data_IF_040028456220
#
_entry.id   IF_040028456220
#
_cell.length_a   1.000
_cell.length_b   1.000
_cell.length_c   1.000
_cell.angle_alpha   90.00
_cell.angle_beta   90.00
_cell.angle_gamma   90.00
#
_symmetry.space_group_name_H-M   'P 1'
#
loop_
_entity.id
_entity.type
_entity.pdbx_description
1 polymer ?
#
# COMPACT_ATOMS: atom_id res chain seq x y z
N UNK A 1 -15.71 48.48 -2.22
CA UNK A 1 -15.44 47.36 -3.34
C UNK A 1 -13.94 47.61 -2.42
N UNK A 2 -13.27 48.38 -1.66
CA UNK A 2 -11.35 49.05 -1.49
C UNK A 2 -11.64 48.03 -0.27
N UNK A 3 -12.82 47.74 0.53
CA UNK A 3 -12.10 47.38 1.72
C UNK A 3 -12.14 45.71 1.31
N UNK A 4 -12.51 45.19 0.28
CA UNK A 4 -12.37 43.91 -0.17
C UNK A 4 -10.75 43.59 -0.55
N UNK A 5 -10.71 44.26 -1.47
CA UNK A 5 -9.37 44.55 -1.55
C UNK A 5 -8.40 44.64 -0.68
N UNK A 6 -8.36 45.51 0.16
CA UNK A 6 -7.68 45.46 1.56
C UNK A 6 -7.36 43.86 2.46
N UNK A 7 -8.65 43.04 2.17
CA UNK A 7 -8.37 42.00 2.76
C UNK A 7 -7.54 40.65 1.86
N UNK A 8 -7.65 40.82 0.50
CA UNK A 8 -7.05 40.25 -0.44
C UNK A 8 -5.50 40.52 -0.07
N UNK A 9 -5.16 41.78 0.09
CA UNK A 9 -3.71 42.03 0.14
C UNK A 9 -3.04 41.76 0.98
N UNK A 10 -3.75 41.50 2.10
CA UNK A 10 -2.49 41.40 3.21
C UNK A 10 -1.92 40.20 2.93
N UNK A 11 -0.25 40.40 3.62
CA UNK A 11 0.77 39.34 3.17
C UNK A 11 0.18 38.01 3.29
N UNK A 12 -0.02 37.36 4.86
CA UNK A 12 -0.36 36.60 5.45
C UNK A 12 -1.78 35.56 4.18
N UNK A 13 -2.77 36.65 3.62
CA UNK A 13 -3.94 36.27 2.69
C UNK A 13 -3.45 35.67 1.75
N UNK A 14 -2.12 36.60 1.30
CA UNK A 14 -1.08 36.20 -0.26
C UNK A 14 -0.12 34.60 0.13
N UNK A 15 0.39 34.40 1.23
CA UNK A 15 0.94 33.27 1.34
C UNK A 15 0.00 32.49 1.36
N UNK A 16 -1.38 32.36 2.18
CA UNK A 16 -2.42 31.10 2.18
C UNK A 16 -2.63 31.01 0.91
N UNK A 17 -2.95 31.84 -0.34
CA UNK A 17 -3.71 31.55 -1.49
C UNK A 17 -2.77 31.10 -2.27
N UNK A 18 -1.29 31.56 -2.47
CA UNK A 18 0.14 30.94 -3.50
C UNK A 18 -0.23 29.89 -2.69
N UNK A 19 -0.31 29.22 -1.57
CA UNK A 19 -0.05 27.86 -1.25
C UNK A 19 -1.51 26.73 -1.44
N UNK A 20 -2.25 27.62 -1.47
CA UNK A 20 -3.91 27.15 -1.90
C UNK A 20 -3.40 26.81 -3.49
N UNK A 21 -2.79 27.64 -4.18
CA UNK A 21 -2.70 27.20 -5.39
C UNK A 21 -2.19 26.45 -5.72
N UNK A 22 -0.58 26.24 -5.57
CA UNK A 22 0.14 25.50 -5.17
C UNK A 22 -0.28 24.21 -5.40
N UNK A 23 -0.81 23.75 -4.47
CA UNK A 23 -1.35 22.96 -3.85
C UNK A 23 -2.63 22.51 -4.48
N UNK A 24 -3.58 23.10 -5.37
CA UNK A 24 -4.44 22.94 -6.08
C UNK A 24 -3.42 22.37 -7.68
N UNK A 25 -2.66 23.49 -8.38
CA UNK A 25 -1.68 22.48 -9.37
C UNK A 25 -1.15 21.16 -9.15
N UNK A 26 -0.74 20.94 -7.94
CA UNK A 26 -0.27 19.53 -7.72
C UNK A 26 -1.38 19.01 -7.78
N UNK A 27 -1.97 18.95 -7.09
CA UNK A 27 -3.46 17.60 -7.12
C UNK A 27 -5.01 17.79 -8.17
N UNK A 28 -5.18 19.09 -8.78
CA UNK A 28 -6.25 18.95 -9.30
C UNK A 28 -5.76 18.95 -11.23
N UNK A 29 -4.57 19.36 -11.25
CA UNK A 29 -4.41 19.66 -12.70
C UNK A 29 -3.85 17.98 -13.33
N UNK A 30 -3.47 17.40 -12.47
CA UNK A 30 -3.20 16.37 -13.24
C UNK A 30 -4.20 15.35 -13.57
N UNK A 31 -4.96 15.55 -12.33
CA UNK A 31 -6.67 14.63 -12.54
C UNK A 31 -7.15 15.39 -13.52
N UNK A 32 -7.08 16.58 -13.88
CA UNK A 32 -8.19 17.30 -15.21
C UNK A 32 -7.34 16.95 -16.23
N UNK A 33 -5.89 16.70 -16.67
CA UNK A 33 -5.29 15.81 -17.62
C UNK A 33 -5.95 14.67 -18.02
N UNK A 34 -5.75 14.21 -16.88
CA UNK A 34 -6.45 12.51 -16.77
C UNK A 34 -7.51 12.85 -17.70
N UNK A 35 -8.51 13.74 -16.99
CA UNK A 35 -9.53 13.67 -17.91
C UNK A 35 -9.91 14.14 -19.42
N UNK A 36 -9.08 15.33 -19.26
CA UNK A 36 -8.66 15.33 -20.52
C UNK A 36 -8.06 14.36 -21.71
N UNK A 37 -7.17 13.72 -21.08
CA UNK A 37 -6.59 12.17 -21.70
C UNK A 37 -7.51 10.98 -22.30
N UNK A 38 -8.78 11.12 -21.33
CA UNK A 38 -9.71 10.07 -21.82
C UNK A 38 -10.87 10.50 -22.60
N UNK A 39 -11.17 11.72 -23.06
CA UNK A 39 -11.44 12.41 -23.76
C UNK A 39 -11.05 12.48 -25.26
N UNK A 40 -9.67 12.51 -25.08
CA UNK A 40 -8.83 12.81 -26.58
C UNK A 40 -8.45 11.66 -27.28
N UNK A 41 -8.88 12.14 -28.74
CA UNK A 41 -8.47 11.20 -29.81
C UNK A 41 -6.77 10.74 -30.00
N UNK A 42 -6.16 11.49 -29.79
CA UNK A 42 -4.99 11.65 -29.81
C UNK A 42 -3.87 11.97 -29.15
N UNK A 43 -2.68 11.11 -28.84
CA UNK A 43 -1.89 10.64 -27.76
C UNK A 43 -1.13 12.35 -27.28
N UNK A 44 -0.80 12.52 -26.26
CA UNK A 44 -0.35 13.79 -25.53
C UNK A 44 0.40 14.44 -26.18
N UNK A 45 0.64 16.07 -25.98
CA UNK A 45 1.25 17.02 -26.73
C UNK A 45 0.59 17.06 -28.37
N UNK A 46 0.03 16.38 -29.13
CA UNK A 46 -0.63 16.12 -30.16
C UNK A 46 -1.98 16.65 -30.01
N UNK A 47 -2.23 17.42 -31.22
CA UNK A 47 -3.72 18.54 -31.30
C UNK A 47 -4.65 17.24 -31.73
N UNK A 48 -5.71 16.68 -30.58
CA UNK A 48 -6.64 15.91 -31.26
C UNK A 48 -8.01 16.48 -31.31
N UNK A 49 -8.67 16.24 -31.03
CA UNK A 49 -10.95 16.50 -30.86
C UNK A 49 -11.10 15.58 -29.83
N UNK A 50 -12.07 15.90 -29.02
CA UNK A 50 -12.60 15.03 -28.40
C UNK A 50 -13.69 14.41 -28.37
N UNK A 51 -13.56 12.67 -28.23
CA UNK A 51 -14.42 12.14 -28.40
C UNK A 51 -14.90 11.00 -27.25
N UNK A 52 -15.73 10.12 -27.89
CA UNK A 52 -16.19 8.86 -26.75
C UNK A 52 -15.92 7.78 -26.82
N UNK A 53 -15.16 7.63 -27.65
CA UNK A 53 -14.45 6.52 -28.75
C UNK A 53 -13.68 5.54 -27.47
N UNK A 54 -13.23 6.18 -26.52
CA UNK A 54 -12.15 5.65 -25.71
C UNK A 54 -13.25 4.75 -24.83
N UNK A 55 -14.26 5.56 -24.21
CA UNK A 55 -15.31 4.76 -23.22
C UNK A 55 -16.07 3.57 -24.03
N UNK A 56 -16.04 3.51 -25.18
CA UNK A 56 -17.17 2.85 -26.04
C UNK A 56 -16.32 1.63 -26.15
N UNK A 57 -14.96 1.56 -26.73
CA UNK A 57 -14.03 0.96 -26.77
C UNK A 57 -13.38 -0.21 -25.65
N UNK A 58 -13.84 0.86 -24.20
CA UNK A 58 -13.50 0.05 -23.30
C UNK A 58 -14.52 -1.06 -22.53
N UNK A 59 -16.11 -0.43 -22.65
CA UNK A 59 -17.43 -0.81 -22.55
C UNK A 59 -17.44 -2.31 -23.48
N UNK A 60 -17.45 -2.10 -24.54
CA UNK A 60 -17.52 -3.34 -25.62
C UNK A 60 -16.46 -4.09 -25.45
N UNK A 61 -15.00 -3.95 -24.43
CA UNK A 61 -13.92 -5.38 -24.13
C UNK A 61 -14.70 -6.26 -23.32
N UNK A 62 -14.46 -6.93 -23.48
CA UNK A 62 -14.62 -8.48 -22.80
C UNK A 62 -14.13 -8.57 -21.76
N UNK A 63 -12.59 -7.81 -22.36
CA UNK A 63 -11.67 -7.95 -21.23
C UNK A 63 -12.07 -7.03 -20.12
N UNK A 64 -12.56 -6.29 -20.27
CA UNK A 64 -12.95 -4.85 -19.00
C UNK A 64 -13.74 -5.78 -18.09
N UNK A 65 -14.56 -6.48 -17.90
CA UNK A 65 -15.67 -7.36 -17.24
C UNK A 65 -14.83 -8.36 -16.78
N UNK A 66 -13.56 -8.84 -17.32
CA UNK A 66 -13.15 -9.66 -16.70
C UNK A 66 -12.09 -9.13 -15.89
N UNK A 67 -11.29 -8.09 -16.06
CA UNK A 67 -10.12 -7.26 -15.38
C UNK A 67 -10.79 -6.40 -13.71
N UNK A 68 -12.40 -6.26 -14.35
CA UNK A 68 -13.15 -5.94 -13.11
C UNK A 68 -13.16 -6.70 -12.20
N UNK A 69 -13.60 -8.02 -12.25
CA UNK A 69 -13.70 -9.45 -12.04
C UNK A 69 -12.57 -9.52 -10.97
N UNK A 70 -11.49 -9.36 -11.84
CA UNK A 70 -10.24 -10.23 -11.73
C UNK A 70 -9.69 -9.42 -10.11
N UNK A 71 -9.58 -8.13 -10.43
CA UNK A 71 -9.18 -6.98 -9.83
C UNK A 71 -10.29 -6.77 -8.31
N UNK A 72 -11.55 -7.15 -8.24
CA UNK A 72 -11.66 -7.33 -7.45
C UNK A 72 -11.96 -8.54 -6.23
N UNK A 73 -11.43 -9.75 -7.35
CA UNK A 73 -10.91 -11.28 -6.44
C UNK A 73 -9.76 -10.78 -5.62
N UNK A 74 -9.00 -10.47 -6.39
CA UNK A 74 -7.43 -9.96 -6.30
C UNK A 74 -7.51 -9.33 -4.53
N UNK A 75 -8.06 -8.07 -4.91
CA UNK A 75 -7.88 -7.14 -3.72
C UNK A 75 -8.67 -8.00 -2.37
N UNK A 76 -9.80 -7.78 -2.38
CA UNK A 76 -10.82 -8.82 -1.06
C UNK A 76 -10.53 -10.09 -1.11
N UNK A 77 -9.41 -10.83 -1.72
CA UNK A 77 -8.47 -12.23 -1.49
C UNK A 77 -7.55 -11.72 -0.54
N UNK A 78 -6.94 -10.77 -1.38
CA UNK A 78 -5.36 -10.35 -0.47
C UNK A 78 -5.73 -9.49 0.50
N UNK A 79 -6.67 -8.89 0.51
CA UNK A 79 -7.14 -7.69 1.76
C UNK A 79 -7.36 -8.68 3.28
N UNK A 80 -7.80 -9.89 2.84
CA UNK A 80 -9.29 -10.61 3.90
C UNK A 80 -7.98 -11.31 4.25
N UNK A 81 -7.07 -12.24 3.23
CA UNK A 81 -5.71 -12.53 3.88
C UNK A 81 -4.74 -12.29 4.67
N UNK A 82 -4.68 -10.94 4.33
CA UNK A 82 -3.89 -10.09 5.15
C UNK A 82 -4.24 -9.47 6.74
N UNK A 83 -5.80 -9.59 6.66
CA UNK A 83 -6.46 -9.17 8.17
C UNK A 83 -6.52 -10.06 8.53
N UNK A 84 -7.00 -11.56 8.00
CA UNK A 84 -7.19 -12.57 9.25
C UNK A 84 -5.74 -13.34 9.74
N UNK A 85 -4.48 -12.96 8.88
CA UNK A 85 -3.11 -13.03 9.17
C UNK A 85 -3.13 -11.86 10.59
N UNK A 86 -3.18 -10.84 10.31
CA UNK A 86 -2.83 -9.45 11.09
C UNK A 86 -3.55 -10.01 12.29
N UNK A 87 -5.04 -9.87 12.38
CA UNK A 87 -6.29 -10.51 13.45
C UNK A 87 -5.08 -11.65 14.02
N UNK A 88 -4.79 -12.64 13.93
CA UNK A 88 -4.17 -13.64 14.09
C UNK A 88 -2.98 -13.38 15.10
N UNK A 89 -1.91 -12.76 14.44
CA UNK A 89 -0.76 -12.56 14.72
C UNK A 89 -1.11 -11.51 16.15
N UNK A 90 -1.94 -10.58 15.68
CA UNK A 90 -2.05 -9.84 17.09
C UNK A 90 -2.74 -10.14 18.12
N UNK A 91 -3.66 -10.97 17.69
CA UNK A 91 -4.43 -11.60 18.82
C UNK A 91 -3.72 -12.49 19.36
N UNK A 92 -2.55 -13.49 19.07
CA UNK A 92 -1.58 -14.31 19.79
C UNK A 92 -0.66 -13.38 20.50
N UNK A 93 -0.03 -12.41 20.25
CA UNK A 93 0.61 -11.79 20.62
C UNK A 93 0.44 -10.85 21.71
N UNK A 94 -0.72 -10.51 21.86
CA UNK A 94 -1.34 -9.04 22.53
C UNK A 94 -2.07 -10.02 23.71
N UNK A 95 -3.03 -10.90 23.34
CA UNK A 95 -4.36 -11.38 23.88
C UNK A 95 -3.86 -12.90 25.22
N UNK A 96 -2.43 -13.73 24.35
CA UNK A 96 -2.27 -14.45 25.19
C UNK A 96 -1.03 -14.50 25.77
N UNK A 97 -0.19 -15.41 26.91
CA UNK A 97 0.52 -15.48 27.26
C UNK A 97 1.40 -16.58 26.38
N UNK A 98 1.87 -16.54 25.18
CA UNK A 98 2.73 -16.82 24.62
C UNK A 98 3.97 -16.56 24.57
N UNK A 99 4.80 -17.55 25.07
CA UNK A 99 6.54 -16.77 24.44
C UNK A 99 7.10 -16.54 23.08
N UNK A 100 8.19 -15.77 23.04
CA UNK A 100 8.43 -15.48 22.04
C UNK A 100 8.14 -14.56 20.98
N UNK A 101 7.11 -13.37 21.81
CA UNK A 101 6.73 -12.30 21.34
C UNK A 101 7.72 -11.43 20.08
N UNK A 102 8.50 -11.35 21.48
CA UNK A 102 9.64 -10.26 20.98
C UNK A 102 9.96 -10.74 18.94
N UNK A 103 10.44 -11.76 19.03
CA UNK A 103 11.25 -12.54 17.76
C UNK A 103 9.70 -12.23 16.64
N UNK A 104 8.31 -12.42 17.07
CA UNK A 104 7.41 -12.01 15.92
C UNK A 104 7.43 -10.83 16.17
N UNK A 105 7.26 -9.90 16.84
CA UNK A 105 7.63 -8.22 16.38
C UNK A 105 8.85 -7.74 15.45
N UNK A 106 10.02 -8.76 15.48
CA UNK A 106 11.51 -8.59 15.03
C UNK A 106 11.23 -9.11 13.29
N UNK A 107 10.17 -9.92 13.63
CA UNK A 107 10.29 -10.56 12.01
C UNK A 107 9.57 -9.72 11.17
N UNK A 108 8.24 -9.21 11.70
CA UNK A 108 7.29 -8.00 10.73
C UNK A 108 8.36 -6.94 10.56
N UNK A 109 9.65 -6.66 10.73
CA UNK A 109 10.04 -5.48 10.53
C UNK A 109 10.73 -5.64 8.94
N UNK A 110 11.17 -6.93 8.87
CA UNK A 110 11.92 -7.72 7.26
C UNK A 110 10.89 -7.09 6.52
N UNK A 111 10.00 -7.68 6.03
CA UNK A 111 8.94 -7.76 4.67
C UNK A 111 8.37 -5.34 5.31
N UNK A 112 8.92 -5.05 5.97
CA UNK A 112 8.48 -3.69 6.20
C UNK A 112 9.73 -2.92 5.89
N UNK A 113 10.72 -3.38 5.50
CA UNK A 113 12.06 -2.97 5.08
C UNK A 113 12.34 -3.30 3.95
N UNK A 114 11.89 -4.47 3.30
CA UNK A 114 11.80 -4.97 1.69
C UNK A 114 11.08 -4.59 0.84
N UNK A 115 10.95 -4.04 0.07
CA UNK A 115 10.39 -3.81 -1.21
C UNK A 115 9.41 -4.41 -1.52
N UNK A 116 8.36 -4.45 -1.89
CA UNK A 116 7.22 -5.77 -2.21
C UNK A 116 7.16 -6.06 -3.59
N UNK A 117 8.53 -5.67 -4.37
CA UNK A 117 8.90 -6.07 -5.79
C UNK A 117 9.50 -7.39 -5.75
N UNK A 118 10.68 -7.23 -4.30
CA UNK A 118 11.48 -8.75 -4.23
C UNK A 118 11.13 -9.21 -3.34
N UNK A 119 9.66 -9.21 -2.35
CA UNK A 119 9.32 -10.03 -1.90
C UNK A 119 8.34 -10.61 -3.20
N UNK A 120 7.83 -10.43 -3.80
CA UNK A 120 7.01 -10.80 -4.93
C UNK A 120 8.22 -11.89 -5.60
N UNK A 121 9.24 -11.66 -6.04
CA UNK A 121 10.38 -12.14 -6.95
C UNK A 121 11.02 -13.32 -6.30
N UNK A 122 11.15 -13.01 -4.50
CA UNK A 122 11.82 -14.16 -3.48
C UNK A 122 10.25 -15.84 -3.79
N UNK A 123 8.95 -15.07 -3.82
CA UNK A 123 7.98 -16.00 -3.93
C UNK A 123 8.16 -16.89 -5.39
N UNK A 124 8.10 -15.87 -6.74
CA UNK A 124 8.44 -16.36 -8.00
C UNK A 124 9.60 -17.80 -7.50
N UNK A 125 10.80 -17.45 -7.00
CA UNK A 125 11.62 -17.99 -6.70
C UNK A 125 11.51 -19.36 -5.71
N UNK A 126 10.93 -19.52 -5.05
CA UNK A 126 10.17 -20.15 -3.98
C UNK A 126 9.53 -21.61 -4.51
N UNK A 127 8.60 -21.07 -5.62
CA UNK A 127 7.60 -21.48 -6.07
C UNK A 127 8.00 -21.98 -7.76
N UNK A 128 9.43 -21.67 -7.97
CA UNK A 128 9.90 -22.45 -9.09
C UNK A 128 9.55 -23.83 -9.21
N UNK A 129 8.83 -24.44 -10.53
CA UNK A 129 8.88 -25.62 -10.76
C UNK A 129 9.39 -26.78 -10.18
N UNK A 130 10.42 -26.57 -10.66
CA UNK A 130 11.63 -27.45 -10.61
C UNK A 130 12.92 -27.12 -9.75
N UNK A 131 13.71 -25.88 -8.88
CA UNK A 131 14.12 -25.96 -8.41
C UNK A 131 13.80 -24.76 -6.80
N UNK A 132 12.38 -24.89 -7.09
CA UNK A 132 11.62 -23.55 -6.16
C UNK A 132 11.81 -24.71 -4.60
N UNK A 133 12.53 -24.55 -3.29
CA UNK A 133 12.10 -24.64 -2.24
C UNK A 133 10.76 -25.47 -1.94
N UNK A 134 9.97 -24.73 -1.85
CA UNK A 134 8.67 -24.82 -1.66
C UNK A 134 8.05 -26.26 -2.41
N UNK A 135 8.35 -26.32 -4.08
CA UNK A 135 7.79 -27.50 -4.73
C UNK A 135 8.83 -28.38 -4.36
N UNK A 136 10.10 -28.28 -4.12
CA UNK A 136 10.79 -29.65 -3.85
C UNK A 136 10.45 -30.43 -2.45
N UNK A 137 9.93 -29.60 -1.42
CA UNK A 137 9.09 -29.79 -0.22
C UNK A 137 8.15 -30.72 -0.68
N UNK A 138 7.36 -30.25 -1.38
CA UNK A 138 5.64 -30.44 -1.79
C UNK A 138 5.76 -31.61 -2.85
N UNK A 139 6.66 -31.96 -3.41
CA UNK A 139 6.77 -33.09 -4.57
C UNK A 139 7.77 -34.07 -4.11
N UNK A 140 9.30 -34.19 -3.30
CA UNK A 140 10.07 -34.59 -3.03
C UNK A 140 9.43 -35.62 -1.57
N UNK A 141 8.95 -34.47 -0.34
CA UNK A 141 8.73 -34.58 0.98
C UNK A 141 7.78 -35.07 1.34
N UNK A 142 6.19 -34.06 0.67
CA UNK A 142 4.87 -34.60 0.85
C UNK A 142 3.93 -35.27 -0.37
N UNK A 143 4.99 -35.88 -1.26
CA UNK A 143 4.32 -36.79 -2.13
C UNK A 143 3.53 -36.29 -2.96
N UNK A 144 3.21 -34.79 -3.70
CA UNK A 144 2.64 -34.26 -4.68
C UNK A 144 2.87 -34.51 -6.00
N UNK A 145 1.66 -35.19 -6.66
CA UNK A 145 2.43 -35.61 -8.15
C UNK A 145 2.53 -34.11 -8.89
N UNK A 146 2.42 -32.92 -8.82
CA UNK A 146 2.58 -31.95 -9.43
C UNK A 146 3.01 -30.94 -8.44
N UNK A 147 3.91 -30.39 -9.01
CA UNK A 147 4.43 -28.76 -8.31
C UNK A 147 2.88 -27.58 -8.36
N UNK A 148 3.69 -26.77 -6.74
CA UNK A 148 2.66 -26.00 -6.83
C UNK A 148 2.41 -24.98 -7.49
N UNK A 149 1.78 -24.34 -8.23
CA UNK A 149 1.54 -23.05 -9.53
C UNK A 149 1.56 -21.59 -8.95
N UNK A 150 2.19 -20.89 -8.35
CA UNK A 150 2.36 -19.66 -8.45
C UNK A 150 1.59 -18.67 -9.82
N UNK A 151 1.24 -18.84 -10.72
CA UNK A 151 1.16 -18.18 -11.25
C UNK A 151 -0.67 -18.19 -11.87
N UNK A 152 -1.33 -17.84 -10.73
CA UNK A 152 -2.88 -18.10 -10.44
C UNK A 152 -3.18 -16.84 -10.03
N UNK A 153 -4.72 -16.73 -9.56
CA UNK A 153 -5.17 -16.33 -8.72
C UNK A 153 -4.88 -16.42 -7.25
N UNK A 154 -4.99 -17.34 -6.85
CA UNK A 154 -4.36 -17.83 -5.56
C UNK A 154 -3.00 -17.09 -5.20
N UNK A 155 -1.94 -17.66 -5.74
CA UNK A 155 -0.83 -17.37 -6.26
C UNK A 155 -0.65 -16.08 -5.55
N UNK A 156 -1.36 -15.06 -6.60
CA UNK A 156 -1.26 -13.76 -6.73
C UNK A 156 -1.92 -12.99 -5.23
N UNK A 157 -3.06 -13.74 -4.78
CA UNK A 157 -3.67 -13.62 -3.54
C UNK A 157 -2.58 -13.96 -2.43
N UNK A 158 -1.96 -15.21 -2.22
CA UNK A 158 -0.87 -15.38 -1.50
C UNK A 158 -0.20 -14.25 -1.04
N UNK A 159 0.74 -13.87 -2.07
CA UNK A 159 2.14 -12.82 -2.26
C UNK A 159 1.29 -11.50 -1.69
N UNK A 160 0.59 -11.16 -2.27
CA UNK A 160 -0.29 -9.90 -1.75
C UNK A 160 -0.51 -9.90 -0.62
N UNK A 161 -0.95 -10.75 0.03
CA UNK A 161 -2.27 -10.38 1.39
C UNK A 161 -0.94 -10.88 2.47
N UNK A 162 -0.13 -11.92 2.27
CA UNK A 162 1.20 -11.92 2.99
C UNK A 162 1.96 -10.91 3.50
N UNK A 163 2.04 -10.31 2.53
CA UNK A 163 3.15 -8.85 2.02
C UNK A 163 2.32 -7.75 3.12
N UNK A 164 0.99 -8.29 3.38
CA UNK A 164 -0.18 -6.83 3.61
C UNK A 164 -0.14 -7.52 5.36
N UNK A 165 0.05 -8.42 5.62
CA UNK A 165 -0.13 -9.12 7.18
C UNK A 165 0.57 -8.04 8.04
N UNK A 166 1.94 -7.72 7.50
CA UNK A 166 2.87 -6.79 8.57
C UNK A 166 1.98 -5.26 9.40
N UNK A 167 1.48 -4.87 8.15
CA UNK A 167 0.52 -3.53 7.95
C UNK A 167 -0.62 -3.79 9.23
N UNK A 168 -1.41 -4.88 9.09
CA UNK A 168 -2.61 -5.20 9.53
C UNK A 168 -2.51 -5.15 11.13
N UNK A 169 -1.15 -6.18 11.19
CA UNK A 169 -0.68 -6.96 12.38
C UNK A 169 -0.59 -5.38 13.35
N UNK A 170 0.15 -4.37 13.11
CA UNK A 170 0.86 -3.36 13.34
C UNK A 170 -1.00 -2.18 13.83
N UNK A 171 -1.58 -2.54 12.82
CA UNK A 171 -2.56 -1.72 13.17
C UNK A 171 -3.59 -2.13 14.32
N UNK A 172 -3.54 -3.72 14.17
CA UNK A 172 -4.40 -4.28 15.04
C UNK A 172 -3.63 -4.18 16.41
N UNK A 173 -2.31 -4.45 16.47
CA UNK A 173 -1.86 -4.67 18.10
C UNK A 173 -2.38 -3.55 18.91
N UNK A 174 -2.50 -2.14 18.77
CA UNK A 174 -2.65 -1.29 19.32
C UNK A 174 -4.56 -0.94 19.46
N UNK A 175 -5.04 -1.79 18.87
CA UNK A 175 -6.39 -1.91 18.98
C UNK A 175 -6.60 -2.77 20.80
N UNK A 176 -5.91 -4.10 20.10
CA UNK A 176 -6.14 -5.05 21.22
C UNK A 176 -5.44 -4.55 22.19
N UNK A 177 -4.50 -4.09 22.62
CA UNK A 177 -3.59 -3.37 23.29
C UNK A 177 -4.35 -2.59 24.30
N UNK A 178 -5.15 -1.95 23.86
CA UNK A 178 -6.02 -0.34 24.30
C UNK A 178 -7.66 -0.80 24.88
N UNK A 179 -7.91 -2.19 25.16
CA UNK A 179 -9.52 -2.84 25.09
C UNK A 179 -9.02 -3.15 26.06
N UNK A 180 -10.05 -2.64 26.92
CA UNK A 180 -10.79 -3.26 28.37
C UNK A 180 -10.31 -4.51 29.28
N UNK A 181 -9.90 -5.63 29.84
CA UNK A 181 -10.03 -6.59 30.19
C UNK A 181 -11.22 -7.16 30.72
N UNK A 182 -11.63 -6.28 31.23
CA UNK A 182 -13.00 -6.52 32.52
C UNK A 182 -13.84 -7.84 31.95
N UNK A 183 -14.78 -7.37 30.38
CA UNK A 183 -15.32 -7.53 29.69
C UNK A 183 -14.91 -9.45 29.45
N UNK A 184 -13.32 -9.81 29.29
CA UNK A 184 -13.13 -10.79 28.74
C UNK A 184 -13.01 -11.68 30.03
N UNK A 185 -12.56 -11.15 31.43
CA UNK A 185 -12.40 -11.55 32.87
C UNK A 185 -13.77 -11.83 33.17
N UNK A 186 -15.15 -11.33 33.21
CA UNK A 186 -16.00 -11.61 33.15
C UNK A 186 -16.89 -12.51 32.90
N UNK A 187 -16.43 -12.71 31.18
CA UNK A 187 -17.07 -13.61 30.64
C UNK A 187 -15.86 -15.37 31.16
N UNK A 188 -15.18 -14.90 31.28
CA UNK A 188 -14.07 -16.46 32.08
C UNK A 188 -14.73 -16.49 33.05
N UNK A 189 -15.12 -15.78 33.85
CA UNK A 189 -15.35 -16.45 35.55
C UNK A 189 -16.88 -16.55 34.75
N UNK A 190 -17.42 -16.08 34.31
CA UNK A 190 -19.06 -16.97 33.84
C UNK A 190 -18.80 -18.20 33.59
N UNK A 191 -17.41 -18.83 33.04
CA UNK A 191 -17.42 -20.29 32.73
C UNK A 191 -17.15 -20.47 30.84
N UNK A 192 -17.02 -19.31 30.85
CA UNK A 192 -16.81 -18.96 29.03
C UNK A 192 -15.30 -19.55 28.54
N UNK A 193 -15.15 -20.55 27.89
CA UNK A 193 -13.63 -20.74 27.14
C UNK A 193 -13.20 -19.51 26.75
N UNK A 194 -11.66 -19.19 26.53
CA UNK A 194 -10.78 -18.49 25.61
C UNK A 194 -11.27 -18.20 24.04
N UNK A 195 -11.34 -19.32 23.80
CA UNK A 195 -11.82 -19.29 22.52
C UNK A 195 -13.35 -18.61 21.81
N UNK A 196 -14.13 -18.99 22.87
CA UNK A 196 -15.80 -18.29 22.98
C UNK A 196 -15.39 -16.99 23.10
N UNK A 197 -15.12 -16.81 24.54
CA UNK A 197 -14.96 -15.18 24.45
C UNK A 197 -14.06 -14.30 23.83
N UNK A 198 -13.34 -15.13 22.81
CA UNK A 198 -12.26 -14.47 21.98
C UNK A 198 -13.23 -14.10 20.82
N UNK A 199 -14.28 -15.04 20.25
CA UNK A 199 -14.94 -14.81 19.06
C UNK A 199 -16.30 -13.61 19.34
N UNK A 200 -16.93 -14.05 20.76
CA UNK A 200 -18.06 -12.89 21.09
C UNK A 200 -18.07 -12.17 21.73
N UNK A 201 -16.68 -11.95 22.39
CA UNK A 201 -16.58 -10.34 22.98
C UNK A 201 -15.17 -9.71 22.47
N UNK A 202 -13.79 -10.47 22.25
CA UNK A 202 -13.24 -9.25 21.71
C UNK A 202 -13.02 -9.00 20.57
N UNK A 203 -13.43 -10.14 19.94
CA UNK A 203 -13.36 -9.69 18.44
C UNK A 203 -14.82 -8.64 17.74
N UNK A 204 -16.29 -8.87 18.61
CA UNK A 204 -16.84 -8.31 18.49
C UNK A 204 -17.16 -6.37 19.00
N UNK A 205 -16.19 -6.92 20.22
CA UNK A 205 -15.95 -5.40 20.41
C UNK A 205 -15.05 -4.76 19.71
N UNK A 206 -14.18 -5.44 18.97
CA UNK A 206 -12.75 -4.65 18.53
C UNK A 206 -13.45 -4.89 16.92
N UNK A 207 -14.65 -5.17 16.59
CA UNK A 207 -15.38 -5.21 14.78
C UNK A 207 -15.04 -3.85 14.36
N UNK A 208 -15.54 -2.59 14.81
CA UNK A 208 -15.76 -1.37 13.84
C UNK A 208 -13.96 -1.62 13.90
N UNK A 209 -13.02 -1.45 14.70
CA UNK A 209 -11.40 -0.98 14.25
C UNK A 209 -11.17 -2.23 13.31
N UNK A 210 -11.06 -3.52 13.63
CA UNK A 210 -10.73 -4.68 12.80
C UNK A 210 -11.32 -4.56 11.40
N UNK A 211 -12.75 -3.62 10.91
CA UNK A 211 -12.95 -3.79 9.56
C UNK A 211 -12.36 -2.31 9.17
N UNK A 212 -12.13 -1.36 10.16
CA UNK A 212 -11.80 -0.07 9.11
C UNK A 212 -9.74 -1.05 8.93
N UNK A 213 -9.58 -1.78 9.90
CA UNK A 213 -8.08 -2.17 9.32
C UNK A 213 -8.23 -3.12 7.70
N UNK A 214 -9.21 -3.70 8.03
CA UNK A 214 -9.79 -4.73 6.90
C UNK A 214 -9.72 -3.32 5.40
N UNK A 215 -10.62 -2.57 5.40
CA UNK A 215 -10.94 -1.81 4.52
C UNK A 215 -9.42 -1.23 4.11
N UNK A 216 -8.55 -0.68 4.68
CA UNK A 216 -7.25 -0.01 4.57
C UNK A 216 -6.77 -1.38 3.88
N UNK A 217 -6.51 -2.63 4.33
CA UNK A 217 -5.53 -3.17 3.46
C UNK A 217 -6.42 -3.62 1.93
N UNK A 218 -7.73 -3.36 2.18
CA UNK A 218 -8.73 -3.30 0.54
C UNK A 218 -7.88 -2.41 -0.37
N UNK A 219 -8.03 -1.10 0.53
CA UNK A 219 -7.56 0.01 -0.67
C UNK A 219 -6.19 -0.02 -1.26
N UNK A 220 -5.40 -0.56 0.04
CA UNK A 220 -3.80 -0.90 -0.51
C UNK A 220 -3.83 -2.40 -1.38
N UNK A 221 -4.80 -3.10 -1.37
CA UNK A 221 -4.69 -3.90 -2.45
C UNK A 221 -5.20 -3.81 -3.95
N UNK A 222 -6.10 -3.10 -3.64
CA UNK A 222 -6.79 -2.65 -5.18
C UNK A 222 -5.80 -1.66 -5.87
N UNK A 223 -4.57 -0.80 -4.61
CA UNK A 223 -3.91 -0.25 -5.75
C UNK A 223 -2.41 -0.65 -6.16
N UNK A 224 -1.92 -2.29 -5.74
CA UNK A 224 -0.86 -3.12 -5.94
C UNK A 224 -0.72 -3.01 -7.52
N UNK A 225 0.55 -3.18 -7.97
CA UNK A 225 0.68 -3.28 -9.31
C UNK A 225 2.20 -4.44 -9.11
N UNK A 226 2.76 -4.65 -8.50
CA UNK A 226 3.50 -5.34 -8.74
C UNK A 226 3.59 -6.53 -8.57
N UNK A 227 2.39 -7.20 -8.13
CA UNK A 227 1.95 -8.68 -7.98
C UNK A 227 1.29 -9.07 -9.37
N UNK A 228 0.32 -8.23 -9.51
CA UNK A 228 -0.22 -8.32 -11.47
C UNK A 228 0.71 -8.49 -11.80
N UNK A 229 1.65 -7.67 -11.54
CA UNK A 229 2.48 -7.08 -12.97
C UNK A 229 3.69 -8.29 -12.97
N UNK A 230 4.17 -8.65 -12.11
CA UNK A 230 5.33 -10.00 -12.13
C UNK A 230 4.21 -11.66 -12.07
N UNK A 231 3.10 -11.83 -11.73
CA UNK A 231 2.49 -12.90 -11.15
C UNK A 231 1.33 -13.07 -12.40
N UNK A 232 0.60 -11.65 -12.67
CA UNK A 232 -0.53 -11.72 -13.00
C UNK A 232 -0.98 -12.06 -15.05
N UNK A 233 0.01 -10.88 -15.15
CA UNK A 233 0.47 -10.84 -16.26
C UNK A 233 1.07 -12.00 -17.18
N UNK A 234 2.29 -12.87 -16.31
CA UNK A 234 2.27 -14.29 -17.12
C UNK A 234 1.38 -15.01 -16.97
N UNK A 235 0.37 -15.07 -15.89
CA UNK A 235 -0.80 -16.12 -15.89
C UNK A 235 -1.89 -15.48 -16.47
N UNK A 236 -1.64 -14.59 -17.42
CA UNK A 236 -2.88 -14.30 -18.41
C UNK A 236 -4.12 -13.29 -17.55
N UNK A 237 -3.91 -13.04 -15.87
CA UNK A 237 -5.05 -12.43 -15.13
C UNK A 237 -4.39 -10.86 -15.24
N UNK A 238 -5.60 -10.34 -15.61
CA UNK A 238 -5.52 -9.07 -15.94
C UNK A 238 -6.46 -8.44 -14.81
N UNK A 239 -5.79 -7.59 -14.37
CA UNK A 239 -6.28 -6.32 -13.12
C UNK A 239 -6.33 -4.86 -14.02
N UNK A 240 -7.00 -3.85 -13.15
CA UNK A 240 -7.05 -2.87 -13.60
C UNK A 240 -5.99 -2.03 -13.99
N UNK A 241 -4.78 -1.98 -12.81
CA UNK A 241 -3.37 -2.04 -12.56
C UNK A 241 -3.06 -2.14 -13.88
N UNK A 242 -2.86 -3.35 -14.30
CA UNK A 242 -2.38 -4.50 -15.41
C UNK A 242 -2.96 -3.55 -16.88
N UNK A 243 -4.00 -3.01 -16.93
CA UNK A 243 -5.10 -2.85 -18.26
C UNK A 243 -4.21 -1.33 -18.43
N UNK A 244 -3.88 -0.59 -17.22
CA UNK A 244 -3.49 1.11 -17.52
C UNK A 244 -2.29 0.75 -17.68
N UNK A 245 -1.48 -0.12 -17.10
CA UNK A 245 0.07 -0.74 -17.66
C UNK A 245 0.66 -0.79 -19.04
N UNK A 246 -0.51 -1.65 -19.72
CA UNK A 246 -0.47 -2.57 -21.09
C UNK A 246 -0.85 -1.78 -22.10
N UNK A 247 -1.77 -0.98 -21.55
CA UNK A 247 -2.78 0.02 -22.60
C UNK A 247 -1.47 1.25 -23.18
N UNK A 248 -0.46 1.48 -22.44
CA UNK A 248 0.71 2.49 -22.64
C UNK A 248 2.20 1.60 -23.01
N UNK A 249 1.98 0.32 -23.28
CA UNK A 249 3.40 -0.27 -23.39
C UNK A 249 3.09 -0.75 -24.64
N UNK A 250 2.07 -1.54 -24.76
CA UNK A 250 1.58 -2.35 -26.18
C UNK A 250 1.26 -1.52 -27.65
N UNK A 251 1.89 -1.76 -28.84
CA UNK A 251 2.21 -1.33 -29.51
C UNK A 251 0.93 -1.59 -30.89
N UNK A 252 0.29 -0.12 -31.47
CA UNK A 252 0.52 0.88 -30.88
C UNK A 252 0.40 1.19 -29.43
N UNK A 253 1.06 2.49 -29.26
CA UNK A 253 0.37 2.87 -28.05
C UNK A 253 -0.80 3.88 -27.39
N UNK A 254 -1.91 3.15 -26.74
CA UNK A 254 -3.53 3.80 -26.62
C UNK A 254 -3.36 4.63 -25.16
N UNK A 255 -2.95 5.83 -25.31
CA UNK A 255 -2.96 6.99 -24.05
C UNK A 255 -4.82 7.46 -23.35
N UNK A 256 -5.41 7.28 -24.49
CA UNK A 256 -6.87 7.63 -24.42
C UNK A 256 -7.64 6.47 -23.73
N UNK A 257 -7.05 5.31 -24.36
CA UNK A 257 -8.11 4.31 -23.72
C UNK A 257 -7.17 3.63 -22.23
N UNK A 258 -6.06 4.54 -22.40
CA UNK A 258 -5.10 3.84 -20.46
C UNK A 258 -5.56 4.93 -19.85
N UNK A 259 -5.59 6.50 -20.09
CA UNK A 259 -6.91 7.15 -19.19
C UNK A 259 -7.72 7.16 -18.82
N UNK A 260 -8.63 6.34 -19.99
CA UNK A 260 -10.12 5.68 -19.60
C UNK A 260 -10.09 4.49 -18.62
N UNK A 261 -9.02 3.83 -18.95
CA UNK A 261 -9.16 2.77 -17.92
C UNK A 261 -8.68 3.25 -15.75
N UNK A 262 -7.55 4.48 -16.27
CA UNK A 262 -7.62 5.30 -15.20
C UNK A 262 -8.40 5.99 -14.59
N UNK A 263 -8.93 6.61 -15.25
CA UNK A 263 -10.54 6.96 -14.61
C UNK A 263 -11.45 6.07 -13.49
N UNK A 264 -11.64 5.25 -14.23
CA UNK A 264 -12.31 3.89 -14.17
C UNK A 264 -12.33 3.34 -12.67
N UNK A 265 -11.01 3.42 -12.82
CA UNK A 265 -9.72 3.04 -11.89
C UNK A 265 -9.90 3.61 -10.61
N UNK A 266 -9.82 5.08 -10.74
CA UNK A 266 -9.88 6.06 -10.18
C UNK A 266 -10.96 6.41 -9.19
N UNK A 267 -12.28 5.65 -10.07
CA UNK A 267 -13.70 6.23 -9.49
C UNK A 267 -13.45 4.83 -8.19
N UNK A 268 -13.53 3.96 -8.58
CA UNK A 268 -13.40 2.53 -7.65
C UNK A 268 -12.52 2.51 -6.46
N UNK A 269 -10.88 3.42 -6.70
CA UNK A 269 -10.27 3.42 -5.39
C UNK A 269 -11.05 4.55 -4.67
N UNK A 270 -11.60 5.85 -4.94
CA UNK A 270 -12.24 6.40 -4.34
C UNK A 270 -13.45 6.61 -3.87
N UNK A 271 -14.38 5.11 -4.02
CA UNK A 271 -15.61 4.83 -3.36
C UNK A 271 -14.98 3.77 -2.35
N UNK A 272 -13.53 3.23 -2.36
CA UNK A 272 -12.92 2.53 -1.64
C UNK A 272 -12.64 3.26 -0.12
N UNK A 273 -12.27 4.17 -0.60
CA UNK A 273 -11.38 5.39 0.35
C UNK A 273 -12.99 6.07 1.15
N UNK A 274 -14.27 6.49 0.30
CA UNK A 274 -14.96 6.57 0.92
C UNK A 274 -15.77 5.60 2.07
N UNK A 275 -15.38 5.15 1.70
CA UNK A 275 -16.11 3.63 3.14
C UNK A 275 -14.80 3.67 3.87
N UNK A 276 -13.58 3.89 3.79
CA UNK A 276 -12.54 3.51 4.40
C UNK A 276 -12.81 5.27 5.80
N UNK A 277 -12.89 6.12 5.17
CA UNK A 277 -13.42 7.08 5.89
C UNK A 277 -14.74 7.10 6.66
N UNK A 278 -15.82 6.56 6.19
CA UNK A 278 -16.98 5.98 7.20
C UNK A 278 -16.64 4.86 8.51
N UNK A 279 -16.02 4.25 8.09
CA UNK A 279 -15.66 3.20 8.91
C UNK A 279 -14.25 3.84 9.94
N UNK A 280 -13.89 4.55 9.68
CA UNK A 280 -12.72 5.16 10.48
C UNK A 280 -13.30 6.03 11.37
N UNK A 281 -14.23 6.91 11.17
CA UNK A 281 -15.65 7.80 11.79
C UNK A 281 -16.33 7.09 12.91
N UNK A 282 -16.63 5.81 12.02
CA UNK A 282 -17.67 4.84 13.20
C UNK A 282 -16.39 4.30 14.38
N UNK A 283 -15.33 3.98 13.84
CA UNK A 283 -14.24 3.63 14.94
C UNK A 283 -14.11 4.48 16.24
N UNK A 284 -14.26 5.88 16.14
CA UNK A 284 -13.75 6.75 17.05
C UNK A 284 -15.05 7.03 17.65
N UNK A 285 -16.16 6.83 16.91
CA UNK A 285 -17.12 6.91 17.87
C UNK A 285 -17.67 5.81 18.92
N UNK A 286 -16.89 4.58 18.62
CA UNK A 286 -17.10 3.29 19.44
C UNK A 286 -15.50 3.49 20.53
N UNK A 287 -15.10 4.25 20.88
CA UNK A 287 -14.33 4.32 21.61
C UNK A 287 -14.38 3.71 22.79
N UNK A 288 -14.28 2.65 23.06
CA UNK A 288 -13.74 1.63 24.60
C UNK A 288 -12.72 2.31 25.55
N UNK A 289 -11.56 2.77 24.36
CA UNK A 289 -10.50 3.29 24.63
C UNK A 289 -10.67 4.68 26.15
N UNK A 290 -10.75 4.17 27.43
CA UNK A 290 -10.50 5.48 28.17
C UNK A 290 -9.13 5.58 28.45
N UNK A 291 -9.43 6.67 28.99
CA UNK A 291 -7.89 7.70 29.10
C UNK A 291 -7.07 6.89 30.24
N UNK A 292 -7.62 5.46 31.00
CA UNK A 292 -6.60 4.86 31.83
C UNK A 292 -5.99 4.12 30.65
N UNK A 293 -4.67 3.64 31.56
CA UNK A 293 -3.98 2.99 30.78
C UNK A 293 -4.84 1.41 31.69
N UNK A 294 -5.17 0.91 31.02
CA UNK A 294 -5.40 -0.55 31.15
C UNK A 294 -4.11 -1.83 30.69
N UNK A 295 -3.46 -2.78 31.91
CA UNK A 295 -3.10 -3.27 31.55
C UNK A 295 -3.46 -4.44 31.05
N UNK A 296 -3.77 -4.84 29.80
CA UNK A 296 -3.82 -5.88 29.13
C UNK A 296 -3.51 -7.38 30.04
N UNK A 297 -4.64 -8.22 30.34
CA UNK A 297 -4.59 -9.61 31.46
C UNK A 297 -4.50 -10.41 29.93
N UNK A 298 -2.99 -10.93 29.67
CA UNK A 298 -3.06 -12.30 28.66
C UNK A 298 -4.18 -13.26 29.17
N UNK A 299 -4.42 -14.03 28.29
CA UNK A 299 -5.20 -15.14 28.64
C UNK A 299 -4.25 -16.23 28.88
N UNK A 300 -4.49 -17.20 29.89
CA UNK A 300 -3.40 -18.45 30.16
C UNK A 300 -3.40 -19.51 29.21
N UNK A 301 -2.99 -19.68 28.66
CA UNK A 301 -2.94 -21.12 27.41
C UNK A 301 -2.61 -22.28 28.07
N UNK A 302 -2.05 -22.67 29.27
CA UNK A 302 -1.38 -23.53 29.66
C UNK A 302 -0.20 -24.05 28.95
N UNK A 303 -0.01 -25.51 28.69
CA UNK A 303 0.84 -26.15 27.95
C UNK A 303 0.85 -25.72 26.10
N UNK A 304 -0.49 -25.06 26.09
CA UNK A 304 -0.96 -24.73 24.47
C UNK A 304 -0.19 -24.04 24.39
N UNK A 305 0.72 -22.77 24.91
CA UNK A 305 1.04 -21.65 24.89
C UNK A 305 2.76 -22.05 23.85
N UNK A 306 2.87 -23.36 23.72
CA UNK A 306 4.22 -23.66 23.19
C UNK A 306 4.15 -23.98 21.91
N UNK A 307 3.03 -24.98 21.81
CA UNK A 307 2.69 -25.12 20.56
C UNK A 307 2.23 -24.13 19.58
N UNK A 308 1.13 -22.99 20.11
CA UNK A 308 1.19 -21.84 19.44
C UNK A 308 1.98 -21.36 19.13
N UNK A 309 3.37 -20.65 19.97
CA UNK A 309 4.40 -19.92 19.90
C UNK A 309 5.23 -21.09 18.53
N UNK A 310 5.29 -22.09 18.56
CA UNK A 310 5.98 -22.75 16.99
C UNK A 310 5.37 -22.95 16.23
N UNK A 311 4.32 -23.36 15.77
CA UNK A 311 3.18 -22.63 15.20
C UNK A 311 3.52 -21.38 14.10
N UNK A 312 3.24 -20.03 15.17
CA UNK A 312 3.37 -18.76 14.71
C UNK A 312 4.75 -18.42 14.63
N UNK A 313 5.57 -18.94 14.91
CA UNK A 313 7.05 -18.84 14.96
C UNK A 313 7.21 -19.40 13.36
N UNK A 314 6.71 -20.28 12.84
CA UNK A 314 7.56 -21.15 11.69
C UNK A 314 6.61 -20.41 10.62
N UNK A 315 5.61 -19.93 10.77
CA UNK A 315 4.31 -18.99 10.15
C UNK A 315 5.10 -17.98 9.31
N UNK A 316 5.44 -17.28 10.84
CA UNK A 316 6.20 -16.12 10.50
C UNK A 316 7.48 -15.70 9.77
N UNK A 317 8.48 -16.96 10.00
CA UNK A 317 9.86 -17.34 9.09
C UNK A 317 9.45 -17.58 7.94
N UNK A 318 8.38 -18.82 7.46
CA UNK A 318 8.17 -19.35 6.55
C UNK A 318 7.14 -17.56 5.63
N UNK A 319 6.45 -16.63 6.16
CA UNK A 319 5.80 -15.45 5.26
C UNK A 319 6.64 -14.55 5.17
N UNK A 320 7.55 -14.35 6.38
CA UNK A 320 8.55 -13.11 6.25
C UNK A 320 10.22 -13.25 6.07
N UNK A 321 10.30 -14.16 6.42
CA UNK A 321 11.61 -14.16 6.34
C UNK A 321 12.21 -14.81 5.15
N UNK A 322 11.93 -16.09 4.99
CA UNK A 322 12.20 -17.37 3.82
C UNK A 322 11.81 -16.18 2.11
N UNK A 323 10.98 -15.42 1.67
CA UNK A 323 11.31 -15.08 0.78
C UNK A 323 12.28 -14.29 0.12
N UNK A 324 12.86 -13.25 1.13
CA UNK A 324 13.62 -12.32 1.87
C UNK A 324 15.33 -13.23 1.87
N UNK A 325 15.16 -14.40 2.91
CA UNK A 325 16.47 -15.36 2.34
C UNK A 325 16.42 -15.56 0.91
N UNK A 326 15.67 -16.12 0.02
CA UNK A 326 15.88 -16.62 -0.96
C UNK A 326 16.02 -15.69 -1.90
N UNK A 327 16.35 -14.41 -1.59
CA UNK A 327 16.73 -13.46 -2.94
C UNK A 327 18.13 -12.68 -2.60
N UNK A 328 18.45 -13.27 -1.17
CA UNK A 328 19.59 -13.21 -0.44
C UNK A 328 20.52 -14.52 -1.44
N UNK A 329 20.38 -15.50 -0.55
CA UNK A 329 20.89 -17.08 -1.18
C UNK A 329 21.13 -16.73 -3.00
N UNK A 330 20.22 -16.29 -3.76
CA UNK A 330 20.02 -16.14 -4.94
C UNK A 330 21.33 -15.37 -5.58
N UNK A 331 21.58 -14.06 -5.07
CA UNK A 331 22.49 -13.25 -4.82
C UNK A 331 23.82 -13.71 -5.21
N UNK A 332 24.25 -14.63 -4.57
CA UNK A 332 25.52 -15.38 -4.51
C UNK A 332 25.67 -16.12 -5.62
N UNK A 333 24.40 -16.52 -6.30
CA UNK A 333 24.94 -17.75 -7.48
C UNK A 333 24.53 -17.08 -8.75
N UNK A 334 24.77 -17.65 -9.97
CA UNK A 334 24.90 -17.52 -11.31
C UNK A 334 23.47 -17.75 -11.69
N UNK A 335 22.28 -18.49 -11.27
CA UNK A 335 21.49 -18.37 -11.38
C UNK A 335 20.70 -19.39 -10.30
N UNK A 336 19.28 -19.61 -10.00
CA UNK A 336 18.72 -19.28 -8.66
C UNK A 336 18.83 -21.48 -9.09
N UNK A 337 19.45 -21.77 -8.18
CA UNK A 337 19.31 -22.97 -7.44
C UNK A 337 18.96 -23.57 -5.87
N UNK A 338 18.07 -24.18 -5.79
CA UNK A 338 17.95 -25.03 -4.22
C UNK A 338 19.44 -25.31 -3.83
N UNK A 339 19.48 -24.84 -2.18
CA UNK A 339 20.79 -25.44 -1.53
C UNK A 339 20.80 -26.96 -1.84
N UNK A 340 21.70 -26.81 -2.28
CA UNK A 340 22.84 -28.38 -2.52
C UNK A 340 24.22 -28.07 -2.79
N UNK A 341 24.78 -29.35 -2.31
CA UNK A 341 26.51 -29.46 -2.61
C UNK A 341 26.83 -28.85 -3.49
N UNK A 342 26.28 -29.22 -4.81
CA UNK A 342 26.50 -27.68 -6.18
C UNK A 342 26.30 -26.58 -6.38
N UNK A 343 25.32 -26.15 -5.95
CA UNK A 343 24.57 -25.07 -5.27
C UNK A 343 25.91 -23.99 -4.27
N UNK A 344 26.49 -25.19 -3.19
CA UNK A 344 27.06 -24.19 -2.40
C UNK A 344 28.81 -24.40 -3.22
N UNK A 345 29.37 -24.73 -3.95
CA UNK A 345 30.29 -25.27 -4.80
C UNK A 345 30.32 -23.47 -6.14
N UNK A 346 29.31 -23.51 -6.19
CA UNK A 346 29.09 -22.40 -6.90
C UNK A 346 28.71 -20.89 -6.15
N UNK A 347 28.69 -20.60 -5.03
CA UNK A 347 28.87 -19.74 -4.18
C UNK A 347 30.13 -18.73 -5.00
N UNK A 348 30.00 -17.34 -5.16
CA UNK A 348 31.15 -16.29 -5.45
C UNK A 348 30.04 -14.79 -5.40
N UNK A 349 30.94 -13.86 -5.45
CA UNK A 349 30.31 -12.60 -5.28
C UNK A 349 30.71 -11.98 -6.97
N UNK A 350 30.67 -12.55 -7.83
CA UNK A 350 30.42 -12.34 -8.99
C UNK A 350 29.42 -11.16 -9.57
N UNK A 351 28.31 -11.82 -9.11
CA UNK A 351 26.56 -10.74 -9.65
C UNK A 351 27.16 -9.66 -8.50
N UNK A 352 27.98 -9.51 -7.31
CA UNK A 352 28.10 -8.17 -6.66
C UNK A 352 29.74 -7.18 -7.75
N UNK A 353 30.47 -8.03 -8.18
CA UNK A 353 31.35 -7.43 -9.15
C UNK A 353 30.80 -6.73 -10.51
N UNK A 354 30.35 -7.43 -10.87
CA UNK A 354 29.46 -7.52 -12.10
C UNK A 354 28.24 -6.24 -11.49
N UNK A 355 27.23 -6.20 -11.00
CA UNK A 355 26.72 -4.94 -9.87
C UNK A 355 26.95 -3.44 -10.31
N UNK A 356 28.62 -3.57 -9.11
CA UNK A 356 29.53 -2.18 -9.48
C UNK A 356 30.23 -1.99 -10.59
N UNK A 357 30.21 -3.11 -11.65
CA UNK A 357 30.73 -2.58 -12.65
C UNK A 357 29.54 -1.76 -13.99
N UNK A 358 28.09 -1.66 -13.62
CA UNK A 358 27.33 -1.20 -14.15
C UNK A 358 27.24 0.00 -14.51
N UNK A 359 27.55 1.38 -15.06
CA UNK A 359 26.56 2.51 -14.81
C UNK A 359 25.66 3.26 -14.82
N UNK A 360 24.54 2.28 -14.54
CA UNK A 360 23.52 2.34 -14.27
C UNK A 360 23.02 2.41 -12.72
N UNK A 361 23.43 1.56 -12.09
CA UNK A 361 23.93 1.07 -10.57
C UNK A 361 23.74 2.22 -10.13
N UNK A 362 25.01 3.20 -10.19
CA UNK A 362 25.52 4.13 -9.64
C UNK A 362 24.39 5.35 -9.47
N UNK A 363 24.02 5.72 -11.03
CA UNK A 363 22.86 6.60 -11.64
C UNK A 363 21.90 6.23 -10.78
N UNK A 364 21.11 5.19 -10.56
CA UNK A 364 19.68 4.31 -9.92
C UNK A 364 19.73 4.77 -8.62
N UNK A 365 21.27 4.53 -7.55
CA UNK A 365 21.35 4.91 -6.14
C UNK A 365 21.36 6.33 -6.04
N UNK A 366 22.23 7.39 -6.70
CA UNK A 366 22.24 8.47 -6.72
C UNK A 366 20.73 9.01 -7.10
N UNK A 367 19.67 8.94 -8.03
CA UNK A 367 18.85 9.45 -8.10
C UNK A 367 18.01 8.85 -7.22
N UNK A 368 17.66 7.83 -6.81
CA UNK A 368 17.09 6.96 -5.66
C UNK A 368 16.93 8.46 -4.11
N UNK A 369 18.09 8.49 -3.69
CA UNK A 369 18.62 9.15 -2.78
C UNK A 369 18.18 10.50 -2.59
N UNK A 370 18.66 11.22 -3.95
CA UNK A 370 18.35 12.78 -4.25
C UNK A 370 16.45 13.14 -4.48
N UNK A 371 16.00 11.80 -4.81
CA UNK A 371 14.36 11.73 -4.98
C UNK A 371 14.15 12.18 -3.43
N UNK A 372 14.67 10.92 -2.63
CA UNK A 372 13.92 10.32 -1.53
C UNK A 372 14.42 11.34 -0.38
N UNK A 373 15.40 12.40 -0.51
CA UNK A 373 16.02 13.25 0.75
C UNK A 373 14.55 14.64 0.54
N UNK A 374 14.39 14.62 -1.40
CA UNK A 374 14.52 16.26 -1.86
C UNK A 374 12.63 16.21 -1.39
N UNK A 375 12.04 14.64 -1.48
CA UNK A 375 10.61 14.56 -2.17
C UNK A 375 10.55 14.59 -0.16
N UNK A 376 10.56 14.22 0.34
CA UNK A 376 10.60 14.05 2.41
C UNK A 376 10.96 15.70 2.59
N UNK A 377 11.71 16.41 2.06
CA UNK A 377 11.73 17.80 2.56
C UNK A 377 10.95 18.61 2.38
N UNK A 378 11.17 18.47 0.72
CA UNK A 378 10.17 19.46 0.06
C UNK A 378 8.61 18.93 0.64
N UNK A 379 8.30 17.68 0.89
CA UNK A 379 6.72 17.53 1.46
C UNK A 379 6.26 17.64 2.70
N UNK A 380 7.50 17.32 3.45
CA UNK A 380 7.34 17.87 5.18
C UNK A 380 7.07 19.32 5.41
N UNK A 381 8.21 19.86 4.84
CA UNK A 381 8.05 21.76 4.29
C UNK A 381 6.49 22.17 4.22
N UNK A 382 6.15 21.56 2.47
CA UNK A 382 5.00 22.28 2.49
C UNK A 382 3.81 21.68 3.35
N UNK A 383 3.57 20.04 3.86
CA UNK A 383 2.54 19.89 4.92
C UNK A 383 2.76 20.21 6.12
N UNK A 384 3.88 21.14 6.91
CA UNK A 384 3.97 22.01 7.91
C UNK A 384 3.42 23.22 7.47
N UNK A 385 3.74 24.17 7.06
CA UNK A 385 2.98 25.51 6.31
C UNK A 385 1.41 25.09 6.02
N UNK A 386 1.26 24.19 5.36
CA UNK A 386 -0.75 23.97 5.03
C UNK A 386 -1.11 23.05 6.73
N UNK A 387 -0.57 22.53 7.53
CA UNK A 387 -1.18 22.48 8.70
C UNK A 387 -1.07 23.57 9.53
N UNK A 388 -0.15 24.62 9.22
CA UNK A 388 -0.34 25.73 9.85
C UNK A 388 -1.75 26.71 9.89
N UNK A 389 -1.41 26.55 8.31
CA UNK A 389 -2.63 27.44 7.88
C UNK A 389 -4.14 26.82 8.12
N UNK A 390 -4.27 25.17 8.17
CA UNK A 390 -5.49 24.63 8.41
C UNK A 390 -6.08 25.06 9.84
N UNK A 391 -4.94 24.89 10.70
CA UNK A 391 -5.23 24.50 12.18
C UNK A 391 -5.15 26.09 12.42
N UNK A 392 -3.86 26.91 12.39
CA UNK A 392 -4.00 28.07 12.80
C UNK A 392 -4.87 29.28 12.47
N UNK A 393 -4.99 29.56 11.17
CA UNK A 393 -5.53 30.87 10.83
C UNK A 393 -7.34 30.24 10.25
N UNK A 394 -7.78 31.49 10.67
CA UNK A 394 -9.27 31.59 10.06
C UNK A 394 -9.44 32.15 8.26
N UNK A 395 -8.44 31.87 7.76
CA UNK A 395 -8.62 31.88 6.38
C UNK A 395 -9.95 30.99 5.77
N UNK A 396 -10.89 31.63 4.71
CA UNK A 396 -11.75 30.46 3.88
C UNK A 396 -11.81 29.60 3.75
N UNK A 397 -10.51 29.34 2.86
CA UNK A 397 -10.52 28.27 2.01
C UNK A 397 -9.54 27.36 2.72
N UNK A 398 -9.42 27.29 4.04
CA UNK A 398 -8.38 26.13 4.92
C UNK A 398 -9.29 25.07 4.48
N UNK A 399 -10.79 24.54 4.46
CA UNK A 399 -11.02 23.65 4.53
C UNK A 399 -10.90 23.13 3.43
N UNK A 400 -11.15 23.58 2.16
CA UNK A 400 -10.67 23.50 0.17
C UNK A 400 -9.28 22.95 0.31
N UNK A 401 -7.90 23.76 0.56
CA UNK A 401 -6.60 22.95 1.44
C UNK A 401 -6.72 21.99 2.15
N UNK A 402 -7.78 21.52 3.22
CA UNK A 402 -7.06 20.62 3.75
C UNK A 402 -7.33 19.47 2.92
N UNK A 403 -8.71 19.46 2.42
CA UNK A 403 -9.62 17.80 1.74
C UNK A 403 -8.38 18.24 0.15
N UNK A 404 -7.94 19.04 -0.72
CA UNK A 404 -7.01 19.29 -1.77
C UNK A 404 -5.44 18.74 -1.09
N UNK A 405 -4.98 19.10 0.06
CA UNK A 405 -4.13 18.06 0.49
C UNK A 405 -4.23 16.82 0.57
N UNK A 406 -5.31 16.43 1.45
CA UNK A 406 -5.46 14.96 1.63
C UNK A 406 -5.84 14.11 0.28
N UNK A 407 -6.52 15.10 -0.58
CA UNK A 407 -7.28 14.16 -1.94
C UNK A 407 -6.24 13.30 -2.80
N UNK A 408 -4.80 13.32 -2.80
CA UNK A 408 -4.13 12.84 -3.52
C UNK A 408 -4.23 11.03 -2.71
N UNK A 409 -4.37 11.09 -1.61
CA UNK A 409 -4.21 9.43 -1.07
C UNK A 409 -5.50 8.73 -1.65
N UNK A 410 -6.02 9.06 -2.84
CA UNK A 410 -6.88 8.43 -3.50
C UNK A 410 -6.68 8.06 -5.01
N UNK A 411 -5.24 8.52 -5.21
CA UNK A 411 -5.17 8.38 -6.95
C UNK A 411 -4.56 7.17 -6.71
N UNK A 412 -4.10 6.32 -7.14
CA UNK A 412 -3.40 5.09 -7.34
C UNK A 412 -2.24 5.36 -8.25
N UNK A 413 -0.82 5.22 -7.89
CA UNK A 413 0.16 5.37 -8.16
C UNK A 413 0.31 5.62 -9.60
N UNK A 414 0.38 4.39 -10.13
CA UNK A 414 0.29 4.25 -11.44
C UNK A 414 -0.74 4.96 -12.73
N UNK A 415 -2.15 5.58 -11.60
CA UNK A 415 -2.89 6.57 -12.37
C UNK A 415 -2.18 7.70 -12.66
N UNK A 416 -2.27 8.09 -11.05
CA UNK A 416 -0.76 9.41 -11.14
C UNK A 416 0.12 9.58 -12.09
N UNK A 417 0.92 8.63 -12.72
CA UNK A 417 1.68 8.35 -13.45
C UNK A 417 1.26 9.17 -14.92
N UNK A 418 0.79 8.36 -15.26
CA UNK A 418 -0.39 8.54 -16.47
C UNK A 418 -0.83 10.11 -16.85
N UNK A 419 -1.53 10.86 -15.36
CA UNK A 419 -2.14 12.19 -15.23
C UNK A 419 -0.71 13.19 -15.07
N UNK A 420 0.46 13.27 -14.48
CA UNK A 420 1.40 13.63 -14.62
C UNK A 420 2.47 13.76 -16.19
N UNK A 421 1.81 12.19 -16.51
CA UNK A 421 2.34 11.98 -18.46
C UNK A 421 1.11 12.87 -19.55
N UNK A 422 0.64 13.08 -18.98
CA UNK A 422 -0.39 13.78 -20.14
C UNK A 422 -0.44 15.25 -19.61
N UNK A 423 0.04 15.76 -18.88
CA UNK A 423 0.22 17.43 -18.21
C UNK A 423 1.72 17.60 -18.64
N UNK A 424 2.84 16.89 -17.94
CA UNK A 424 4.25 17.25 -18.96
C UNK A 424 4.51 17.10 -20.59
N UNK A 425 4.05 16.41 -20.74
CA UNK A 425 4.13 16.11 -22.75
C UNK A 425 3.08 17.19 -23.15
N UNK A 426 1.98 17.61 -22.34
CA UNK A 426 1.51 18.62 -22.80
C UNK A 426 1.42 20.30 -22.60
N UNK A 427 1.46 20.44 -21.63
CA UNK A 427 2.44 21.70 -21.13
C UNK A 427 3.91 21.90 -21.74
N UNK A 428 4.73 22.78 -22.40
CA UNK A 428 5.96 23.33 -22.45
C UNK A 428 6.68 23.60 -21.30
N UNK A 429 6.70 22.41 -20.57
CA UNK A 429 7.55 22.69 -19.61
C UNK A 429 8.38 21.14 -19.41
N UNK A 430 9.83 20.93 -20.09
CA UNK A 430 10.77 20.30 -20.75
C UNK A 430 10.78 19.60 -19.53
N UNK A 431 9.91 19.01 -18.77
CA UNK A 431 10.72 17.96 -17.04
C UNK A 431 10.33 16.68 -18.19
N UNK A 432 9.75 15.94 -19.08
CA UNK A 432 9.61 14.75 -18.97
C UNK A 432 10.87 14.02 -19.34
N UNK A 433 10.80 13.04 -18.86
CA UNK A 433 12.31 11.92 -19.38
C UNK A 433 13.21 12.61 -18.24
N UNK A 434 13.13 13.31 -17.22
CA UNK A 434 13.89 13.99 -16.14
C UNK A 434 13.62 13.24 -15.02
N UNK A 435 14.24 13.17 -13.44
CA UNK A 435 13.96 12.74 -12.82
C UNK A 435 12.84 13.57 -12.12
N UNK A 436 13.09 15.32 -12.40
CA UNK A 436 12.24 16.13 -11.71
C UNK A 436 10.78 15.76 -11.69
N UNK A 437 10.14 15.23 -12.96
CA UNK A 437 8.79 14.78 -12.99
C UNK A 437 8.55 13.60 -12.01
N UNK A 438 9.23 13.04 -11.59
CA UNK A 438 9.38 11.96 -10.42
C UNK A 438 9.40 12.34 -9.46
N UNK A 439 10.36 13.45 -9.23
CA UNK A 439 9.86 14.26 -7.82
C UNK A 439 8.57 14.76 -7.58
N UNK A 440 8.11 15.29 -8.34
CA UNK A 440 6.71 16.13 -8.46
C UNK A 440 5.40 15.21 -8.48
N UNK A 441 6.30 13.66 -8.77
CA UNK A 441 5.05 12.80 -8.91
C UNK A 441 5.18 12.42 -6.92
N UNK A 442 6.17 12.13 -6.44
CA UNK A 442 6.51 11.66 -4.89
C UNK A 442 5.90 13.08 -4.15
N UNK A 443 6.00 14.38 -4.38
CA UNK A 443 5.62 15.50 -3.62
C UNK A 443 4.08 15.07 -3.90
N UNK A 444 3.28 14.51 -4.79
CA UNK A 444 1.58 14.78 -4.83
C UNK A 444 1.39 13.26 -4.00
N UNK A 445 1.75 11.92 -4.09
CA UNK A 445 1.60 11.13 -3.58
C UNK A 445 1.48 10.75 -2.02
N UNK A 446 3.32 11.69 -1.44
CA UNK A 446 3.06 11.87 0.02
C UNK A 446 2.66 12.49 0.98
N UNK A 447 2.35 14.25 0.09
CA UNK A 447 1.67 14.55 0.37
C UNK A 447 0.30 15.03 1.85
N UNK A 448 -0.48 13.65 1.65
CA UNK A 448 -1.42 13.33 2.37
C UNK A 448 -0.94 12.62 4.00
N UNK A 449 -0.05 12.31 4.01
CA UNK A 449 0.54 11.49 4.82
C UNK A 449 1.58 12.41 5.87
N UNK A 450 2.12 13.44 5.13
CA UNK A 450 2.84 14.36 5.87
C UNK A 450 1.55 15.05 6.59
N UNK A 451 0.77 16.04 5.57
CA UNK A 451 -0.60 16.22 6.12
C UNK A 451 -0.88 15.92 7.25
N UNK A 452 -1.47 14.24 7.72
CA UNK A 452 -2.02 13.89 8.58
C UNK A 452 -1.37 13.87 10.09
N UNK A 453 0.39 13.69 9.93
CA UNK A 453 0.96 14.04 10.70
C UNK A 453 1.67 15.04 11.10
N UNK A 454 1.34 16.44 10.46
CA UNK A 454 1.43 17.53 11.20
C UNK A 454 0.13 18.20 11.69
N UNK A 455 -0.88 17.83 10.51
CA UNK A 455 -2.26 18.72 11.25
C UNK A 455 -2.25 17.72 13.11
N UNK A 456 -1.90 16.57 13.30
CA UNK A 456 -2.20 16.22 14.88
C UNK A 456 -1.30 16.35 15.94
N UNK A 457 -0.10 16.68 15.27
CA UNK A 457 0.84 17.15 15.92
C UNK A 457 0.73 18.82 16.54
N UNK A 458 0.18 19.74 15.53
CA UNK A 458 -0.46 21.29 15.78
C UNK A 458 -1.89 21.22 16.22
N UNK A 459 -2.68 20.54 16.48
CA UNK A 459 -3.47 20.13 17.57
C UNK A 459 -3.39 19.83 18.72
N UNK A 460 -2.40 19.28 18.93
CA UNK A 460 -2.03 19.05 20.32
C UNK A 460 -1.21 20.49 21.22
N UNK A 461 -1.05 21.11 20.49
CA UNK A 461 -0.32 22.61 20.79
C UNK A 461 -1.21 23.38 21.29
N UNK A 462 -1.65 23.65 22.32
CA UNK A 462 -2.36 24.85 23.05
C UNK A 462 -2.34 25.93 21.54
N UNK A 463 -3.48 26.76 21.48
CA UNK A 463 -3.38 28.18 20.60
C UNK A 463 -2.81 29.10 21.17
N UNK A 464 -2.49 29.21 22.31
CA UNK A 464 -1.94 30.24 23.14
C UNK A 464 -0.54 30.14 23.05
N UNK A 465 0.49 29.43 22.62
CA UNK A 465 1.63 29.29 22.46
C UNK A 465 1.86 29.22 20.48
#
# INVERSE_FOLDING_TARGET
MFARLRFILRPDTIVCTLAGLLIAYLTVVPLLMLLYGSFSSSPPGVAGHFTLDNYASLFERKEMIRSFQNSLVFSVGASLLAFLGGVYLAWVTERTNMPFKKAIYASILVPMIVPGLLTTIGWIMLFSRRSGLINLIATRVLGFEQPLELYNMAGMIWVLGSDQIPLAFLLLTASFRSMDPSLEEAAIISGTGILRTTFRITLRVLLPAILSVWIITFVRAIENFEVPALVGIPAGILVFATEVYLATHKVPTNFGLASTFAIVYLAITAVGIVFYLKATKISERFTTITGKGYRPVAFDLGAWRYPLALITLIFALIVFIFPVLTIVWSSFLPFYMAPSSEALASLSFDNYKRLFSLPLIGRAFWNSLVLGISSSTIVMTLTAMMAWIVVRTQWRGRGTLDFLAFSPIAIPGLVLGIAILWLYLTVPIPIYGTIWILLIAYVIKYLPYGMRACSSSMHQIQKEL
#
